data_IF_451482573401
#
_entry.id   IF_451482573401
#
_cell.length_a   1.000
_cell.length_b   1.000
_cell.length_c   1.000
_cell.angle_alpha   90.00
_cell.angle_beta   90.00
_cell.angle_gamma   90.00
#
_symmetry.space_group_name_H-M   'P 1'
#
loop_
_entity.id
_entity.type
_entity.pdbx_description
1 polymer ?
#
# COMPACT_ATOMS: atom_id res chain seq x y z
N UNK A 1 4.50 4.88 -11.15
CA UNK A 1 2.92 4.63 -10.76
C UNK A 1 2.39 3.53 -11.61
N UNK A 2 1.09 3.17 -11.45
CA UNK A 2 0.81 2.49 -12.05
C UNK A 2 0.40 2.38 -13.38
N UNK A 3 0.63 1.57 -14.10
CA UNK A 3 -0.03 2.14 -15.72
C UNK A 3 -1.35 2.06 -15.98
N UNK A 4 -2.44 2.91 -15.72
CA UNK A 4 -3.31 2.48 -15.94
C UNK A 4 -4.30 3.60 -16.70
N UNK A 5 -5.39 3.64 -16.95
CA UNK A 5 -6.42 4.54 -17.47
C UNK A 5 -7.10 5.47 -17.29
N UNK A 6 -6.73 5.82 -15.68
CA UNK A 6 -7.28 6.53 -14.51
C UNK A 6 -8.81 5.72 -13.88
N UNK A 7 -9.66 6.22 -13.04
CA UNK A 7 -10.13 5.78 -12.29
C UNK A 7 -11.54 5.74 -13.09
N UNK A 8 -12.01 6.14 -13.74
CA UNK A 8 -13.43 6.11 -14.67
C UNK A 8 -13.21 5.20 -15.65
N UNK A 9 -12.16 4.76 -15.84
CA UNK A 9 -11.94 3.23 -17.10
C UNK A 9 -11.68 1.88 -15.80
N UNK A 10 -11.21 2.01 -14.55
CA UNK A 10 -11.27 1.45 -13.76
C UNK A 10 -12.77 1.04 -13.41
N UNK A 11 -13.62 2.14 -13.03
CA UNK A 11 -15.00 1.90 -12.52
C UNK A 11 -16.03 1.23 -13.72
N UNK A 12 -15.23 1.82 -15.67
CA UNK A 12 -16.00 1.08 -16.42
C UNK A 12 -16.01 -0.80 -16.49
N UNK A 13 -14.50 -1.08 -16.18
CA UNK A 13 -14.47 -2.58 -16.48
C UNK A 13 -15.08 -3.34 -14.79
N UNK A 14 -15.51 -2.78 -13.81
CA UNK A 14 -15.76 -3.20 -12.45
C UNK A 14 -17.19 -3.11 -12.63
N UNK A 15 -17.93 -2.55 -13.29
CA UNK A 15 -19.69 -2.69 -13.80
C UNK A 15 -19.81 -3.93 -14.17
N UNK A 16 -19.24 -4.37 -15.03
CA UNK A 16 -19.37 -5.74 -15.04
C UNK A 16 -18.70 -6.77 -14.29
N UNK A 17 -18.13 -6.43 -13.29
CA UNK A 17 -17.13 -7.72 -12.41
C UNK A 17 -18.33 -9.24 -12.31
N UNK A 18 -17.50 -10.34 -12.02
CA UNK A 18 -18.26 -11.22 -11.86
C UNK A 18 -19.13 -10.88 -10.48
N UNK A 19 -20.17 -11.60 -10.18
CA UNK A 19 -20.86 -11.61 -8.42
C UNK A 19 -19.98 -12.77 -7.82
N UNK A 20 -19.26 -12.08 -6.30
CA UNK A 20 -19.04 -13.14 -5.09
C UNK A 20 -17.55 -12.72 -5.89
N UNK A 21 -17.14 -11.96 -6.37
CA UNK A 21 -15.11 -11.92 -6.21
C UNK A 21 -15.40 -10.69 -5.37
N UNK A 22 -14.28 -10.53 -4.15
CA UNK A 22 -13.70 -9.63 -3.68
C UNK A 22 -13.02 -9.13 -4.54
N UNK A 23 -12.83 -7.81 -4.08
CA UNK A 23 -12.21 -6.60 -5.11
C UNK A 23 -11.95 -5.51 -4.43
N UNK A 24 -10.15 -5.39 -4.05
CA UNK A 24 -10.26 -3.88 -3.52
C UNK A 24 -9.39 -2.94 -4.35
N UNK A 25 -9.61 -1.95 -3.87
CA UNK A 25 -9.64 -0.48 -4.53
C UNK A 25 -8.53 0.16 -4.26
N UNK A 26 -7.28 -0.50 -4.81
CA UNK A 26 -5.82 0.46 -4.57
C UNK A 26 -5.69 1.48 -5.44
N UNK A 27 -5.62 2.53 -4.33
CA UNK A 27 -6.28 4.16 -4.60
C UNK A 27 -4.65 4.86 -4.08
N UNK A 28 -4.02 6.02 -5.34
CA UNK A 28 -3.03 6.31 -4.90
C UNK A 28 -3.06 7.51 -5.19
N UNK A 29 -2.01 8.56 -5.18
CA UNK A 29 -1.23 9.99 -5.85
C UNK A 29 -1.16 9.46 -7.31
N UNK A 30 -1.54 10.48 -8.17
CA UNK A 30 -1.15 11.10 -9.75
C UNK A 30 0.59 11.36 -9.62
N UNK A 31 1.08 10.58 -10.64
CA UNK A 31 2.69 11.49 -10.43
C UNK A 31 2.76 12.75 -10.72
N UNK A 32 2.10 13.36 -11.32
CA UNK A 32 1.82 15.04 -11.41
C UNK A 32 1.24 15.64 -10.52
N UNK A 33 0.36 15.07 -9.37
CA UNK A 33 -0.23 15.61 -8.04
C UNK A 33 0.68 15.83 -7.55
N UNK A 34 1.57 17.55 -6.66
CA UNK A 34 2.29 17.62 -5.48
C UNK A 34 1.25 16.89 -4.40
N UNK A 35 2.16 16.94 -3.56
CA UNK A 35 1.97 16.15 -2.09
C UNK A 35 1.01 17.00 -1.17
N UNK A 36 1.11 18.01 -1.93
CA UNK A 36 0.24 19.12 -0.88
C UNK A 36 -1.29 19.07 -0.91
N UNK A 37 -1.14 18.24 -2.48
CA UNK A 37 -2.53 18.28 -2.75
C UNK A 37 -3.14 16.71 -3.18
N UNK A 38 -1.85 15.69 -2.50
CA UNK A 38 -2.37 14.50 -2.66
C UNK A 38 -3.71 13.95 -2.25
N UNK A 39 -4.47 13.98 -1.33
CA UNK A 39 -5.49 13.63 -0.72
C UNK A 39 -6.89 14.37 -1.59
N UNK A 40 -6.42 14.84 -1.98
CA UNK A 40 -8.01 15.38 -3.52
C UNK A 40 -7.76 13.95 -4.22
N UNK A 41 -6.41 13.31 -4.91
CA UNK A 41 -6.80 12.26 -5.57
C UNK A 41 -6.72 10.80 -4.98
N UNK A 42 -6.89 10.88 -3.95
CA UNK A 42 -7.52 9.68 -2.84
C UNK A 42 -8.66 9.62 -2.35
N UNK A 43 -9.71 11.00 -2.27
CA UNK A 43 -10.88 11.14 -2.67
C UNK A 43 -11.40 11.13 -3.32
N UNK A 44 -11.42 11.51 -4.75
CA UNK A 44 -11.99 11.18 -6.40
C UNK A 44 -11.73 9.91 -6.49
N UNK A 45 -10.65 9.22 -6.00
CA UNK A 45 -10.16 7.31 -6.42
C UNK A 45 -11.49 7.06 -5.34
N UNK A 46 -11.32 7.33 -4.00
CA UNK A 46 -12.40 6.75 -3.17
C UNK A 46 -13.22 6.95 -3.16
N UNK A 47 -14.41 7.99 -3.84
CA UNK A 47 -15.75 8.47 -4.26
C UNK A 47 -16.25 7.50 -5.74
N UNK A 48 -15.16 7.70 -6.38
CA UNK A 48 -15.67 7.15 -7.76
C UNK A 48 -15.79 5.39 -7.84
N UNK A 49 -14.71 4.93 -6.64
CA UNK A 49 -14.61 3.15 -6.71
C UNK A 49 -15.54 2.65 -5.63
N UNK A 50 -15.85 3.58 -5.05
CA UNK A 50 -17.17 3.35 -3.67
C UNK A 50 -18.09 1.95 -4.21
N UNK A 51 -19.03 2.55 -5.13
CA UNK A 51 -19.97 1.17 -5.20
C UNK A 51 -19.22 -0.15 -5.85
N UNK A 52 -17.96 -0.34 -6.44
CA UNK A 52 -18.00 -1.08 -7.62
C UNK A 52 -16.37 -2.49 -6.47
N UNK A 53 -16.42 -1.36 -5.38
CA UNK A 53 -15.13 -2.41 -4.87
C UNK A 53 -15.73 -2.60 -3.21
N UNK A 54 -15.12 -4.04 -2.49
CA UNK A 54 -15.31 -4.53 -1.00
C UNK A 54 -14.45 -3.68 -0.12
N UNK A 55 -12.84 -3.47 -0.46
CA UNK A 55 -12.07 -2.78 0.74
C UNK A 55 -11.41 -1.88 -0.09
N UNK A 56 -10.66 -0.81 0.72
CA UNK A 56 -9.85 0.08 -0.14
C UNK A 56 -8.37 -0.13 0.51
N UNK A 57 -7.69 -0.39 -0.07
CA UNK A 57 -5.93 0.14 -0.25
C UNK A 57 -5.79 1.48 -0.37
N UNK A 58 -5.04 2.00 0.59
CA UNK A 58 -4.56 3.77 0.20
C UNK A 58 -2.75 3.09 0.49
N UNK A 59 -2.33 3.66 -0.73
CA UNK A 59 -1.05 3.20 -0.91
C UNK A 59 -0.19 4.41 -1.57
N UNK A 60 0.39 4.44 -0.47
CA UNK A 60 1.75 5.50 0.19
C UNK A 60 2.86 5.10 -0.24
N UNK A 61 3.64 4.13 -0.78
CA UNK A 61 4.20 3.42 -0.58
C UNK A 61 5.25 2.74 -2.21
N UNK A 62 4.48 3.09 -2.96
CA UNK A 62 5.10 3.22 -4.38
C UNK A 62 6.36 4.06 -4.70
N UNK A 63 7.44 3.46 -5.03
CA UNK A 63 8.95 3.94 -5.21
C UNK A 63 8.89 4.29 -6.95
N UNK A 64 7.92 4.10 -7.71
CA UNK A 64 7.97 4.78 -8.82
C UNK A 64 7.07 6.43 -9.14
N UNK A 65 6.44 6.74 -7.76
CA UNK A 65 5.51 7.93 -7.50
C UNK A 65 6.40 9.22 -7.28
N UNK A 66 7.08 9.97 -7.76
CA UNK A 66 8.14 10.99 -6.93
C UNK A 66 7.47 11.80 -5.69
N UNK A 67 8.32 11.42 -4.30
CA UNK A 67 7.75 12.21 -3.40
C UNK A 67 6.79 11.38 -2.60
N UNK A 68 6.03 10.12 -2.88
CA UNK A 68 5.06 9.04 -2.40
C UNK A 68 5.40 8.80 -1.25
N UNK A 69 6.58 8.08 -1.10
CA UNK A 69 6.95 7.71 0.51
C UNK A 69 7.03 8.44 1.76
N UNK A 70 7.33 10.22 1.03
CA UNK A 70 6.90 10.89 1.95
C UNK A 70 5.89 11.26 3.17
N UNK A 71 4.62 10.36 2.31
CA UNK A 71 3.40 10.32 2.92
C UNK A 71 3.50 9.57 3.32
N UNK A 72 4.17 8.76 4.08
CA UNK A 72 4.91 7.83 5.28
C UNK A 72 5.13 8.34 6.33
N UNK A 73 5.45 9.87 6.34
CA UNK A 73 5.68 10.55 7.77
C UNK A 73 4.30 10.14 8.59
N UNK A 74 4.90 10.59 10.21
CA UNK A 74 3.64 10.03 10.93
C UNK A 74 2.48 11.26 10.77
N UNK A 75 2.76 12.65 10.61
CA UNK A 75 1.52 13.52 10.42
C UNK A 75 0.95 13.80 8.80
N UNK A 76 1.59 13.93 7.78
CA UNK A 76 0.76 13.46 6.57
C UNK A 76 0.23 12.03 6.43
N UNK A 77 0.56 11.40 6.60
CA UNK A 77 0.14 10.05 6.84
C UNK A 77 -1.25 10.40 7.58
N UNK A 78 -1.62 10.62 8.77
CA UNK A 78 -2.46 10.45 9.94
C UNK A 78 -3.46 11.58 9.04
N UNK A 79 -3.04 12.54 8.86
CA UNK A 79 -3.88 13.57 7.74
C UNK A 79 -4.77 12.82 6.78
N UNK A 80 -3.84 12.17 5.85
CA UNK A 80 -4.50 11.24 4.43
C UNK A 80 -5.43 10.43 5.13
N UNK A 81 -5.12 9.58 6.09
CA UNK A 81 -6.35 8.41 6.54
C UNK A 81 -7.05 9.19 7.30
N UNK A 82 -7.60 10.07 8.17
CA UNK A 82 -8.65 10.82 8.69
C UNK A 82 -9.23 11.69 7.74
N UNK A 83 -9.13 12.30 6.45
CA UNK A 83 -9.39 12.33 5.54
C UNK A 83 -10.25 10.91 4.77
N UNK A 84 -9.63 10.17 4.12
CA UNK A 84 -10.11 8.74 3.50
C UNK A 84 -11.25 8.46 5.03
N UNK A 85 -11.29 8.18 5.84
CA UNK A 85 -11.77 7.54 7.21
C UNK A 85 -13.36 8.60 7.24
N UNK A 86 -13.26 10.10 7.42
CA UNK A 86 -14.08 10.69 7.18
C UNK A 86 -15.19 10.68 6.13
N UNK A 87 -14.87 10.39 4.62
CA UNK A 87 -15.38 10.24 3.76
C UNK A 87 -16.40 8.60 3.30
N UNK A 88 -15.05 7.89 4.41
CA UNK A 88 -15.91 6.73 4.35
C UNK A 88 -17.11 6.76 5.63
N UNK A 89 -17.11 7.05 6.45
CA UNK A 89 -18.24 7.12 7.53
C UNK A 89 -19.40 7.84 7.22
N UNK A 90 -19.01 9.04 5.72
CA UNK A 90 -19.99 9.16 5.11
C UNK A 90 -21.20 9.07 4.20
N UNK A 91 -20.25 7.55 4.10
CA UNK A 91 -21.24 6.83 2.96
C UNK A 91 -22.13 5.49 3.74
N UNK A 92 -23.22 4.82 3.19
CA UNK A 92 -24.48 4.20 3.99
C UNK A 92 -23.55 2.80 4.17
N UNK A 93 -22.63 2.43 4.30
CA UNK A 93 -22.03 1.38 4.65
C UNK A 93 -20.19 1.30 4.74
N UNK A 94 -19.58 1.90 5.96
CA UNK A 94 -18.34 2.22 5.85
C UNK A 94 -17.66 0.78 5.39
N UNK A 95 -16.38 1.17 4.50
CA UNK A 95 -15.80 -0.35 3.96
C UNK A 95 -14.47 -0.37 5.15
N UNK A 96 -13.94 -1.72 4.87
CA UNK A 96 -12.85 -1.82 4.96
C UNK A 96 -11.59 -0.75 4.87
N UNK A 97 -10.70 -0.26 4.97
CA UNK A 97 -10.05 0.83 4.86
C UNK A 97 -8.11 -0.17 5.39
N UNK A 98 -7.48 0.18 4.45
CA UNK A 98 -6.22 -1.00 4.86
C UNK A 98 -4.91 -0.01 4.06
N UNK A 99 -3.69 0.13 4.89
CA UNK A 99 -2.14 1.05 4.40
C UNK A 99 -1.73 -0.05 3.83
N UNK A 100 -0.92 0.34 2.30
CA UNK A 100 0.00 -0.39 2.13
C UNK A 100 1.24 0.07 2.02
N UNK A 101 2.20 -0.47 3.35
CA UNK A 101 3.64 0.50 4.00
C UNK A 101 4.88 -0.19 2.17
N UNK A 102 5.98 0.35 2.52
CA UNK A 102 7.25 0.27 1.87
C UNK A 102 7.89 -0.72 2.68
N UNK A 103 8.65 -1.38 1.93
CA UNK A 103 9.52 -2.48 3.00
C UNK A 103 10.93 -1.75 3.64
N UNK A 104 11.31 -0.50 3.42
CA UNK A 104 12.46 0.32 3.43
C UNK A 104 12.26 1.16 4.78
N UNK A 105 10.91 1.43 5.17
CA UNK A 105 11.17 1.89 6.58
C UNK A 105 11.72 1.53 7.47
N UNK A 106 12.55 2.34 8.30
CA UNK A 106 13.14 1.75 9.67
C UNK A 106 12.38 1.37 10.40
N UNK A 107 12.82 0.69 12.05
CA UNK A 107 11.74 0.47 12.85
C UNK A 107 11.25 1.48 13.37
N UNK A 108 11.41 2.67 14.04
CA UNK A 108 10.80 3.59 14.37
C UNK A 108 9.78 4.47 13.46
N UNK A 109 9.94 4.45 12.20
CA UNK A 109 8.75 4.60 10.96
C UNK A 109 7.56 3.75 11.10
N UNK A 110 8.17 1.71 11.30
CA UNK A 110 6.92 1.03 11.31
C UNK A 110 6.66 1.31 13.02
N UNK A 111 6.86 1.68 13.73
CA UNK A 111 6.04 1.96 14.99
C UNK A 111 5.30 3.43 14.94
N UNK A 112 5.24 4.50 14.46
CA UNK A 112 4.59 5.18 13.76
C UNK A 112 3.61 4.86 12.58
N UNK A 113 3.80 3.85 11.95
CA UNK A 113 2.71 3.11 11.22
C UNK A 113 1.92 2.63 12.07
N UNK A 114 2.25 2.19 13.54
CA UNK A 114 1.43 1.46 13.82
C UNK A 114 0.70 2.43 15.08
N UNK A 115 0.87 3.21 15.25
CA UNK A 115 0.33 3.93 16.13
C UNK A 115 -0.65 4.98 15.45
N UNK A 116 -0.78 5.37 14.15
CA UNK A 116 -1.38 5.73 13.15
C UNK A 116 -2.30 4.88 12.51
N UNK A 117 -2.14 3.94 12.23
CA UNK A 117 -3.42 2.86 12.19
C UNK A 117 -4.09 2.53 13.28
N UNK A 118 -3.60 2.51 14.17
CA UNK A 118 -4.56 1.97 15.47
C UNK A 118 -5.33 3.66 15.36
N UNK A 119 -4.78 4.85 15.77
CA UNK A 119 -5.29 5.69 16.13
C UNK A 119 -6.59 6.42 14.95
N UNK A 120 -6.13 6.19 13.58
CA UNK A 120 -7.53 6.13 12.28
C UNK A 120 -7.65 5.21 12.32
N UNK A 121 -8.26 4.12 13.32
CA UNK A 121 -8.84 2.62 13.48
C UNK A 121 -9.34 2.31 11.71
N UNK A 122 -7.87 1.94 10.98
CA UNK A 122 -7.85 0.94 9.94
C UNK A 122 -8.31 -0.54 9.98
N UNK A 123 -8.75 -1.16 9.14
CA UNK A 123 -8.74 -2.38 9.27
C UNK A 123 -7.81 -3.28 8.96
N UNK A 124 -6.25 -2.91 8.82
CA UNK A 124 -5.69 -3.75 8.68
C UNK A 124 -4.45 -2.88 8.20
N UNK A 125 -3.40 -3.37 7.64
CA UNK A 125 -1.67 -3.15 6.97
C UNK A 125 -1.41 -3.89 6.03
N UNK A 126 -1.07 -3.82 4.79
CA UNK A 126 -0.79 -4.79 3.77
C UNK A 126 0.97 -4.55 4.02
N UNK A 127 1.91 -5.48 4.12
CA UNK A 127 3.35 -5.22 4.25
C UNK A 127 3.64 -6.54 3.06
N UNK A 128 4.96 -5.97 1.96
CA UNK A 128 5.09 -4.76 1.80
C UNK A 128 4.79 -4.52 0.11
N UNK A 129 4.78 -3.12 -0.48
CA UNK A 129 5.24 -3.03 -1.59
C UNK A 129 6.71 -3.53 -2.10
N UNK A 130 7.44 -3.11 -2.96
CA UNK A 130 8.81 -3.32 -3.76
C UNK A 130 10.00 -2.28 -3.03
N UNK A 131 10.67 -2.58 -3.00
CA UNK A 131 12.20 -1.97 -2.53
C UNK A 131 12.44 -1.14 -3.38
N UNK A 132 13.67 -0.05 -2.99
CA UNK A 132 14.27 0.80 -3.32
C UNK A 132 16.02 0.01 -3.76
N UNK A 133 15.96 -1.17 -2.71
CA UNK A 133 17.39 -1.86 -2.69
C UNK A 133 17.69 -2.44 -3.73
N UNK A 134 18.93 -2.28 -4.37
CA UNK A 134 19.60 -2.52 -4.81
C UNK A 134 20.78 -4.24 -4.58
N UNK A 135 20.70 -4.47 -3.18
CA UNK A 135 21.67 -5.35 -2.81
C UNK A 135 21.09 -6.48 -3.34
N UNK A 136 22.38 -7.73 -2.52
CA UNK A 136 22.03 -9.22 -3.68
C UNK A 136 20.98 -9.52 -5.09
N UNK A 137 21.19 -8.53 -5.55
CA UNK A 137 20.52 -8.79 -7.64
C UNK A 137 21.68 -9.52 -7.46
N UNK A 138 21.58 -10.76 -8.77
CA UNK A 138 22.32 -11.30 -9.25
C UNK A 138 22.27 -10.74 -10.92
N UNK A 139 21.63 -9.92 -11.25
CA UNK A 139 21.42 -9.08 -12.41
C UNK A 139 23.23 -8.24 -12.13
N UNK A 140 24.13 -7.60 -13.04
CA UNK A 140 24.99 -7.39 -12.99
C UNK A 140 24.83 -5.98 -13.55
N UNK A 141 25.57 -5.42 -11.83
CA UNK A 141 25.24 -3.58 -11.95
C UNK A 141 25.15 -2.70 -13.34
N UNK A 142 25.86 -3.02 -14.08
CA UNK A 142 25.75 -2.02 -15.21
C UNK A 142 24.57 -2.34 -16.23
N UNK A 143 23.68 -3.33 -15.95
CA UNK A 143 22.63 -3.63 -16.56
C UNK A 143 21.35 -2.74 -15.55
N UNK A 144 21.62 -3.29 -14.18
CA UNK A 144 21.16 -2.50 -13.21
C UNK A 144 20.91 -0.94 -13.48
N UNK A 145 21.85 -0.22 -13.47
CA UNK A 145 21.91 0.45 -13.78
C UNK A 145 21.49 1.45 -15.35
N UNK A 146 21.58 0.91 -16.37
CA UNK A 146 20.43 1.09 -17.31
C UNK A 146 19.47 0.96 -17.25
N UNK A 147 18.45 -0.04 -16.60
CA UNK A 147 17.38 -0.18 -16.28
C UNK A 147 16.59 1.21 -15.54
N UNK A 148 17.89 1.53 -14.38
CA UNK A 148 17.11 3.20 -13.68
C UNK A 148 16.84 2.73 -12.37
N UNK A 149 15.37 3.89 -11.98
CA UNK A 149 14.91 3.97 -11.28
C UNK A 149 13.97 2.84 -11.05
N UNK A 150 13.17 2.32 -9.84
CA UNK A 150 12.11 1.43 -9.64
C UNK A 150 11.84 1.05 -8.38
N UNK A 151 10.87 0.07 -7.91
CA UNK A 151 11.07 -0.44 -7.44
C UNK A 151 11.24 -1.98 -7.53
N UNK A 152 12.10 -2.50 -6.63
CA UNK A 152 12.14 -4.00 -7.37
C UNK A 152 11.40 -5.38 -6.20
N UNK A 153 11.12 -6.34 -7.20
CA UNK A 153 10.36 -7.20 -6.92
C UNK A 153 10.76 -8.90 -6.32
N UNK A 154 10.15 -9.69 -6.10
CA UNK A 154 10.23 -10.67 -6.04
C UNK A 154 11.46 -11.31 -4.97
N UNK A 155 12.55 -12.09 -5.14
CA UNK A 155 13.31 -13.27 -3.97
C UNK A 155 14.33 -12.19 -3.22
N UNK A 156 14.49 -11.03 -3.83
CA UNK A 156 15.12 -9.91 -3.06
C UNK A 156 14.52 -8.91 -2.12
N UNK A 157 13.32 -9.08 -2.30
CA UNK A 157 12.70 -8.24 -1.28
C UNK A 157 11.62 -9.33 -0.16
N UNK A 158 11.82 -10.82 0.10
CA UNK A 158 11.51 -11.63 0.30
C UNK A 158 12.15 -11.81 2.18
N UNK A 159 12.90 -11.42 2.29
CA UNK A 159 13.42 -11.63 3.97
C UNK A 159 13.43 -10.41 4.43
N UNK A 160 13.36 -9.16 3.70
CA UNK A 160 12.95 -7.83 4.32
C UNK A 160 11.83 -7.56 4.61
N UNK A 161 10.81 -8.14 3.57
CA UNK A 161 9.39 -8.23 3.86
C UNK A 161 8.63 -8.96 4.86
N UNK A 162 9.57 -10.36 5.17
CA UNK A 162 9.26 -11.35 6.26
C UNK A 162 9.74 -10.55 7.54
N UNK A 163 10.66 -9.93 7.80
CA UNK A 163 11.22 -9.08 8.93
C UNK A 163 10.32 -7.95 9.07
N UNK A 164 9.58 -7.30 8.00
CA UNK A 164 8.75 -6.06 8.60
C UNK A 164 7.31 -6.74 8.80
N UNK A 165 7.26 -7.52 8.58
CA UNK A 165 5.90 -8.60 8.62
C UNK A 165 5.76 -8.93 10.23
N UNK A 166 6.81 -10.15 10.28
CA UNK A 166 7.27 -9.90 11.95
C UNK A 166 7.19 -8.54 13.01
N UNK A 167 8.02 -8.06 12.54
CA UNK A 167 8.49 -7.01 13.26
C UNK A 167 6.78 -5.95 14.05
N UNK A 168 5.67 -6.02 12.73
CA UNK A 168 4.56 -5.32 12.87
C UNK A 168 3.30 -6.27 13.53
N UNK A 169 3.90 -7.77 13.17
CA UNK A 169 2.59 -8.55 14.07
C UNK A 169 2.89 -8.48 15.76
N UNK A 170 4.58 -8.58 15.63
CA UNK A 170 4.75 -8.06 17.61
C UNK A 170 4.35 -6.56 17.97
N UNK A 171 4.41 -5.72 17.05
CA UNK A 171 3.55 -4.29 17.70
C UNK A 171 2.27 -4.50 17.63
N UNK A 172 1.57 -4.62 16.85
CA UNK A 172 -0.39 -4.91 16.54
C UNK A 172 -0.56 -5.91 18.09
N UNK A 173 0.06 -7.22 18.09
CA UNK A 173 -0.19 -8.18 19.45
C UNK A 173 -1.41 -8.52 18.78
N UNK A 174 -2.11 -8.85 17.71
CA UNK A 174 -3.55 -9.27 16.93
C UNK A 174 -4.44 -8.03 16.88
N UNK A 175 -3.93 -6.66 17.00
CA UNK A 175 -4.82 -5.98 17.57
C UNK A 175 -5.27 -5.37 15.74
N UNK A 176 -4.80 -5.45 14.63
CA UNK A 176 -4.88 -5.48 13.07
C UNK A 176 -4.69 -6.47 12.88
N UNK A 177 -4.84 -6.97 11.57
CA UNK A 177 -4.56 -8.40 10.64
C UNK A 177 -3.43 -7.48 9.50
N UNK A 178 -2.70 -8.24 9.29
CA UNK A 178 -1.53 -7.37 8.22
C UNK A 178 -1.51 -8.59 6.93
N UNK A 179 -1.71 -8.42 6.04
CA UNK A 179 -1.63 -8.96 4.71
C UNK A 179 0.12 -9.08 3.87
N UNK A 180 0.37 -10.40 4.11
CA UNK A 180 1.59 -10.38 4.17
C UNK A 180 1.92 -10.39 2.41
N UNK A 181 2.95 -9.53 1.96
CA UNK A 181 3.21 -9.35 0.52
C UNK A 181 4.90 -9.26 0.52
N UNK A 182 5.44 -10.13 -0.22
CA UNK A 182 7.08 -9.59 -0.94
C UNK A 182 7.76 -11.27 -1.22
N UNK A 183 8.16 -11.88 -2.55
CA UNK A 183 8.80 -12.31 -2.61
C UNK A 183 8.64 -14.11 -2.34
N UNK A 184 6.98 -14.26 -2.48
CA UNK A 184 6.30 -15.55 -2.30
C UNK A 184 6.48 -16.13 -3.41
N UNK A 185 6.93 -17.01 -3.38
CA UNK A 185 6.89 -18.12 -4.93
C UNK A 185 6.79 -19.47 -4.93
N UNK A 186 6.75 -20.25 -3.19
CA UNK A 186 6.48 -21.25 -2.61
C UNK A 186 5.09 -21.56 -1.58
N UNK A 187 4.86 -22.51 -1.35
CA UNK A 187 4.05 -22.79 -0.43
C UNK A 187 5.09 -22.38 0.89
N UNK A 188 6.06 -22.39 1.41
CA UNK A 188 7.18 -22.71 2.42
C UNK A 188 7.18 -20.82 2.26
N UNK A 189 7.67 -20.28 1.63
CA UNK A 189 7.59 -18.74 1.43
C UNK A 189 6.44 -18.47 1.88
N UNK A 190 5.43 -19.09 1.63
CA UNK A 190 3.76 -18.63 2.33
C UNK A 190 4.27 -18.73 4.10
N UNK A 191 3.74 -20.07 4.21
CA UNK A 191 4.29 -20.29 5.66
C UNK A 191 5.23 -19.13 6.71
N UNK A 192 6.45 -18.91 6.14
CA UNK A 192 7.45 -17.94 6.78
C UNK A 192 6.85 -16.69 6.82
N UNK A 193 6.03 -16.10 6.28
CA UNK A 193 5.00 -14.80 6.68
C UNK A 193 4.16 -14.83 7.48
N UNK A 194 3.55 -16.13 7.82
CA UNK A 194 2.63 -16.31 9.08
C UNK A 194 3.25 -16.50 10.55
#
# INVERSE_FOLDING_TARGET
GFNNHGVDAAVQRLQSRPSGLIVGGNIGKNKATPNDQAAEDYEICFNALYDHVDYFTVNVSSPNTPGLCELQGKEPLTALLNRVQALNQQKPVAKPVLLKIAPDLTDSQLDDIVETALATKLAGLIATNTTVSRENLRTPQSTVEEIGDGGVSGVPVRQRSTEVIRYLAERLAGRLPVIGVGGIHSPADAIEKL
#
